data_IF_013593496814
#
_entry.id   IF_013593496814
#
_cell.length_a   1.000
_cell.length_b   1.000
_cell.length_c   1.000
_cell.angle_alpha   90.00
_cell.angle_beta   90.00
_cell.angle_gamma   90.00
#
_symmetry.space_group_name_H-M   'P 1'
#
loop_
_entity.id
_entity.type
_entity.pdbx_description
1 polymer ?
#
# COMPACT_ATOMS: atom_id res chain seq x y z
N UNK A 1 6.50 20.00 0.96
CA UNK A 1 6.99 18.53 0.70
C UNK A 1 6.01 17.76 1.38
N UNK A 2 6.43 16.51 0.81
CA UNK A 2 4.96 15.41 0.80
C UNK A 2 4.78 15.39 2.26
N UNK A 3 5.58 15.36 3.43
CA UNK A 3 5.51 15.51 5.39
C UNK A 3 4.94 16.52 5.10
N UNK A 4 4.18 18.03 4.52
CA UNK A 4 3.44 18.93 4.26
C UNK A 4 1.86 18.61 4.04
N UNK A 5 1.71 17.17 3.18
CA UNK A 5 0.95 17.08 2.62
C UNK A 5 0.12 15.99 3.30
N UNK A 6 0.79 14.88 4.30
CA UNK A 6 0.31 13.81 5.39
C UNK A 6 -0.43 14.30 6.62
N UNK A 7 -1.00 14.10 7.32
CA UNK A 7 -1.35 13.92 8.74
C UNK A 7 -0.58 13.16 9.63
N UNK A 8 0.48 12.47 9.41
CA UNK A 8 1.64 12.01 9.79
C UNK A 8 2.63 11.67 9.05
N UNK A 9 4.01 11.14 9.50
CA UNK A 9 4.80 10.71 8.76
C UNK A 9 5.84 9.86 9.36
N UNK A 10 5.83 8.55 9.05
CA UNK A 10 6.37 7.55 10.04
C UNK A 10 7.72 7.10 9.59
N UNK A 11 8.84 6.53 10.04
CA UNK A 11 10.03 6.08 9.69
C UNK A 11 10.55 4.79 10.28
N UNK A 12 10.85 4.25 10.11
CA UNK A 12 10.83 2.11 10.62
C UNK A 12 11.86 2.12 9.91
N UNK A 13 12.86 1.68 10.50
CA UNK A 13 14.29 0.06 9.82
C UNK A 13 13.09 -0.81 9.34
N UNK A 14 12.35 -1.40 9.68
CA UNK A 14 11.43 -2.50 9.56
C UNK A 14 10.20 -2.20 9.58
N UNK A 15 9.35 -1.72 8.64
CA UNK A 15 8.18 -0.87 8.66
C UNK A 15 6.96 -2.27 8.79
N UNK A 16 7.18 -3.30 8.66
CA UNK A 16 6.24 -4.47 8.60
C UNK A 16 6.33 -4.87 10.22
N UNK A 17 7.37 -4.96 11.42
CA UNK A 17 6.86 -4.90 12.94
C UNK A 17 6.52 -4.09 13.11
N UNK A 18 5.76 -2.96 12.55
CA UNK A 18 4.91 -1.94 13.31
C UNK A 18 3.55 -2.01 12.93
N UNK A 19 3.60 -2.80 11.97
CA UNK A 19 2.41 -2.23 11.45
C UNK A 19 1.19 -2.93 12.16
N UNK A 20 0.55 -3.60 12.99
CA UNK A 20 -0.11 -3.56 13.77
C UNK A 20 -0.42 -2.72 14.60
N UNK A 21 0.60 -2.28 15.10
CA UNK A 21 0.50 -0.36 15.70
C UNK A 21 -0.22 0.57 15.54
N UNK A 22 0.37 0.86 14.00
CA UNK A 22 -0.21 1.42 13.06
C UNK A 22 -1.74 0.99 12.76
N UNK A 23 -2.00 -0.12 12.72
CA UNK A 23 -3.38 -0.01 12.05
C UNK A 23 -4.72 -0.01 13.01
N UNK A 24 -3.26 -0.57 14.42
CA UNK A 24 -4.87 -0.07 15.76
C UNK A 24 -4.96 1.27 15.85
N UNK A 25 -4.25 2.49 15.57
CA UNK A 25 -3.95 3.50 15.45
C UNK A 25 -5.25 4.43 14.95
N UNK A 26 -5.61 4.02 13.44
CA UNK A 26 -6.72 4.02 12.71
C UNK A 26 -7.73 3.28 12.88
N UNK A 27 -7.61 2.47 13.86
CA UNK A 27 -9.42 1.75 14.06
C UNK A 27 -10.63 2.59 13.52
N UNK A 28 -11.38 2.33 13.23
CA UNK A 28 -12.66 3.00 12.52
C UNK A 28 -12.70 3.07 11.32
N UNK A 29 -11.19 3.79 10.54
CA UNK A 29 -11.12 3.73 9.16
C UNK A 29 -10.97 2.11 8.17
N UNK A 30 -11.25 3.10 7.54
CA UNK A 30 -11.14 2.13 5.70
C UNK A 30 -9.51 2.22 5.87
N UNK A 31 -8.22 0.92 5.35
CA UNK A 31 -7.45 1.01 5.23
C UNK A 31 -6.94 0.68 3.97
N UNK A 32 -5.97 1.60 3.47
CA UNK A 32 -5.99 0.91 1.74
C UNK A 32 -4.19 1.20 2.02
N UNK A 33 -3.85 0.20 1.79
CA UNK A 33 -1.78 0.38 1.14
C UNK A 33 -1.67 0.25 0.23
N UNK A 34 -0.68 1.21 -0.44
CA UNK A 34 0.02 1.51 -1.63
C UNK A 34 1.42 1.11 -1.52
N UNK A 35 2.13 0.51 -2.25
CA UNK A 35 3.25 0.12 -2.30
C UNK A 35 3.65 -0.99 -3.70
N UNK A 36 5.31 -0.23 -4.23
CA UNK A 36 5.84 -0.96 -5.63
C UNK A 36 6.03 -2.46 -4.92
N UNK A 37 5.94 -3.03 -3.84
CA UNK A 37 6.27 -4.55 -3.84
C UNK A 37 5.33 -4.68 -3.58
N UNK A 38 5.06 -6.16 -4.23
CA UNK A 38 4.17 -7.24 -4.13
C UNK A 38 3.85 -8.14 -3.31
N UNK A 39 5.23 -8.62 -2.98
CA UNK A 39 5.92 -9.39 -1.52
C UNK A 39 5.32 -9.08 -0.22
N UNK A 40 5.56 -7.71 0.13
CA UNK A 40 4.75 -7.03 0.97
C UNK A 40 3.63 -6.50 1.08
N UNK A 41 2.98 -6.18 0.59
CA UNK A 41 1.57 -6.09 -0.12
C UNK A 41 0.82 -7.85 0.05
N UNK A 42 1.32 -8.87 -0.29
CA UNK A 42 0.73 -9.86 0.10
C UNK A 42 1.01 -10.52 1.82
N UNK A 43 1.98 -10.39 2.11
CA UNK A 43 2.59 -10.32 3.43
C UNK A 43 1.57 -9.43 4.60
N UNK A 44 1.35 -8.44 4.11
CA UNK A 44 0.14 -7.20 4.63
C UNK A 44 -1.74 -8.01 4.67
N UNK A 45 -1.63 -8.32 3.44
CA UNK A 45 -2.80 -8.69 3.07
C UNK A 45 -3.49 -10.26 3.95
N UNK A 46 -2.61 -11.02 4.17
CA UNK A 46 -2.10 -12.05 4.89
C UNK A 46 -2.68 -11.85 6.55
N UNK A 47 -1.76 -11.02 7.10
CA UNK A 47 -1.80 -10.21 8.67
C UNK A 47 -3.06 -9.46 8.57
N UNK A 48 -3.70 -8.66 7.59
CA UNK A 48 -4.71 -8.10 7.60
C UNK A 48 -6.08 -8.00 6.70
N UNK A 49 -6.34 -9.20 6.00
CA UNK A 49 -7.57 -9.50 5.34
C UNK A 49 -8.45 -8.37 4.58
N UNK A 50 -8.69 -7.41 5.51
CA UNK A 50 -10.10 -6.61 5.88
C UNK A 50 -8.71 -5.41 4.57
N UNK A 51 -7.49 -5.46 5.05
CA UNK A 51 -7.07 -4.40 4.15
C UNK A 51 -7.29 -4.25 2.28
N UNK A 52 -7.42 -3.09 1.99
CA UNK A 52 -7.16 -2.90 0.43
C UNK A 52 -5.96 -2.63 -0.08
N UNK A 53 -4.85 -3.45 -0.84
CA UNK A 53 -3.64 -3.56 -0.97
C UNK A 53 -3.86 -3.15 -2.54
N UNK A 54 -2.93 -1.97 -2.93
CA UNK A 54 -2.82 -2.01 -3.98
C UNK A 54 -1.11 -1.89 -4.47
N UNK A 55 -1.13 -2.38 -5.60
CA UNK A 55 0.33 -2.61 -6.11
C UNK A 55 0.47 -1.23 -7.51
N UNK A 56 1.91 -0.42 -6.96
CA UNK A 56 2.27 0.42 -8.62
C UNK A 56 3.07 0.15 -8.85
N UNK A 57 2.87 -0.09 -10.07
CA UNK A 57 3.99 -0.68 -11.04
C UNK A 57 5.20 0.57 -11.38
N UNK A 58 5.39 1.42 -10.19
CA UNK A 58 6.36 2.14 -10.66
C UNK A 58 7.62 1.96 -10.39
N UNK A 59 8.95 2.64 -10.83
CA UNK A 59 10.39 2.14 -9.85
C UNK A 59 10.69 0.97 -10.35
N UNK A 60 12.28 0.28 -10.09
CA UNK A 60 12.58 -0.50 -10.08
C UNK A 60 11.99 -2.20 -10.89
N UNK A 61 10.91 -2.44 -9.32
CA UNK A 61 10.27 -3.62 -8.82
C UNK A 61 9.11 -3.69 -9.98
N UNK A 62 8.78 -2.82 -10.87
CA UNK A 62 7.76 -2.95 -12.10
C UNK A 62 8.41 -3.94 -13.11
N UNK A 63 9.78 -4.14 -13.29
CA UNK A 63 10.27 -4.56 -14.43
C UNK A 63 10.93 -5.83 -14.18
N UNK A 64 11.20 -6.32 -12.71
CA UNK A 64 11.90 -7.31 -12.56
C UNK A 64 10.94 -8.60 -11.69
N UNK A 65 9.70 -7.96 -10.87
CA UNK A 65 9.09 -8.64 -9.92
C UNK A 65 7.82 -8.61 -10.10
N UNK A 66 7.15 -7.58 -10.73
CA UNK A 66 5.77 -7.77 -11.15
C UNK A 66 4.83 -9.26 -11.91
N UNK A 67 4.21 -9.90 -11.00
CA UNK A 67 3.59 -11.16 -11.03
C UNK A 67 2.10 -10.63 -11.01
N UNK A 68 1.33 -10.62 -11.42
CA UNK A 68 -0.11 -10.26 -11.38
C UNK A 68 -0.81 -11.31 -10.20
N UNK A 69 -0.87 -11.34 -8.48
CA UNK A 69 -0.77 -11.78 -7.70
C UNK A 69 -2.80 -11.45 -7.53
N UNK A 70 -3.59 -12.84 -7.22
CA UNK A 70 -4.68 -12.84 -6.87
C UNK A 70 -4.96 -12.33 -5.22
N UNK A 71 -3.75 -12.12 -4.46
CA UNK A 71 -4.18 -11.39 -3.48
C UNK A 71 -4.08 -10.00 -2.93
N UNK A 72 -3.71 -9.06 -4.27
CA UNK A 72 -3.67 -8.21 -4.76
C UNK A 72 -5.17 -7.69 -4.72
N UNK A 73 -6.04 -6.62 -4.38
CA UNK A 73 -6.97 -5.96 -4.49
C UNK A 73 -6.92 -5.13 -5.47
N UNK A 74 -5.58 -4.60 -5.70
CA UNK A 74 -5.33 -3.60 -7.24
C UNK A 74 -4.43 -3.67 -7.56
N UNK A 75 -3.88 -3.46 -8.85
CA UNK A 75 -2.73 -3.47 -9.48
C UNK A 75 -3.05 -1.70 -10.29
N UNK A 76 -2.07 -0.90 -10.52
CA UNK A 76 -2.16 0.31 -11.01
C UNK A 76 -0.58 0.39 -11.93
N UNK A 77 -0.56 1.17 -13.56
CA UNK A 77 0.56 1.24 -13.31
C UNK A 77 1.91 2.81 -13.07
N UNK A 78 0.86 3.36 -12.09
CA UNK A 78 1.28 4.82 -11.81
C UNK A 78 0.50 4.70 -11.02
N UNK A 79 1.31 5.84 -10.00
CA UNK A 79 0.17 6.44 -8.59
C UNK A 79 -0.60 7.14 -9.45
N UNK A 80 -0.69 7.96 -10.15
CA UNK A 80 -1.70 9.36 -11.27
C UNK A 80 -3.10 8.63 -11.21
N UNK A 81 -2.68 7.09 -11.64
CA UNK A 81 -4.18 6.42 -12.19
C UNK A 81 -5.27 6.27 -10.80
N UNK A 82 -4.77 6.66 -9.57
CA UNK A 82 -5.70 6.68 -8.52
C UNK A 82 -6.46 7.93 -8.38
N UNK A 83 -6.06 8.99 -9.04
CA UNK A 83 -6.99 10.38 -9.21
C UNK A 83 -7.99 10.39 -9.75
N UNK A 84 -8.11 8.93 -10.86
CA UNK A 84 -9.10 8.89 -12.11
C UNK A 84 -9.90 8.39 -11.03
N UNK A 85 -9.25 7.40 -10.08
CA UNK A 85 -10.78 6.64 -9.01
C UNK A 85 -11.57 7.29 -8.43
N UNK A 86 -11.15 8.75 -8.12
CA UNK A 86 -12.08 9.35 -7.16
C UNK A 86 -13.02 9.91 -8.04
N UNK A 87 -12.94 10.30 -9.10
CA UNK A 87 -14.28 10.80 -10.03
C UNK A 87 -15.49 9.73 -10.98
N UNK A 88 -15.16 8.59 -9.83
CA UNK A 88 -16.55 7.73 -10.57
C UNK A 88 -17.32 7.60 -9.42
#
# INVERSE_FOLDING_TARGET
GLAERADAVELYKHKLEHLSEIMKRYEGFTKIVIEDRADTLIKIKKQFPEIFVIEVCQGHYATVDHKLHKALDKTVNSIEELLSLQNN
#
